data_IF_152801440098
#
_entry.id   IF_152801440098
#
_cell.length_a   1.000
_cell.length_b   1.000
_cell.length_c   1.000
_cell.angle_alpha   90.00
_cell.angle_beta   90.00
_cell.angle_gamma   90.00
#
_symmetry.space_group_name_H-M   'P 1'
#
loop_
_entity.id
_entity.type
_entity.pdbx_description
1 polymer ?
#
# COMPACT_ATOMS: atom_id res chain seq x y z
N UNK A 1 27.80 -40.87 85.60
CA UNK A 1 27.09 -40.89 84.45
C UNK A 1 26.79 -39.67 84.93
N UNK A 2 26.75 -39.35 83.69
CA UNK A 2 25.32 -38.18 82.90
C UNK A 2 26.25 -37.60 81.18
N UNK A 3 25.19 -38.77 80.42
CA UNK A 3 25.21 -38.45 79.09
C UNK A 3 24.42 -37.54 78.16
N UNK A 4 24.64 -37.25 76.87
CA UNK A 4 24.13 -36.10 76.29
C UNK A 4 24.43 -34.55 75.67
N UNK A 5 25.01 -34.72 74.57
CA UNK A 5 24.84 -34.52 73.17
C UNK A 5 23.58 -33.81 73.05
N UNK A 6 23.97 -32.36 72.87
CA UNK A 6 23.03 -31.76 72.33
C UNK A 6 24.04 -31.34 71.14
N UNK A 7 23.65 -31.76 69.95
CA UNK A 7 23.96 -31.63 68.94
C UNK A 7 23.67 -29.99 68.38
N UNK A 8 24.55 -29.13 68.24
CA UNK A 8 24.68 -28.03 67.40
C UNK A 8 24.93 -28.20 65.65
N UNK A 9 23.55 -28.68 65.55
CA UNK A 9 23.45 -29.07 63.49
C UNK A 9 23.50 -27.92 63.48
N UNK A 10 24.82 -27.21 62.77
CA UNK A 10 25.14 -26.10 61.84
C UNK A 10 24.84 -26.05 60.79
N UNK A 11 23.67 -25.54 60.20
CA UNK A 11 23.11 -25.48 58.99
C UNK A 11 23.84 -25.14 57.81
N UNK A 12 24.80 -25.95 57.59
CA UNK A 12 26.05 -25.30 56.49
C UNK A 12 24.94 -24.86 55.08
N UNK A 13 24.30 -23.72 54.78
CA UNK A 13 24.05 -22.91 53.84
C UNK A 13 24.74 -22.99 52.60
N UNK A 14 24.83 -23.98 51.56
CA UNK A 14 25.51 -25.04 50.68
C UNK A 14 24.95 -23.29 49.68
N UNK A 15 25.19 -22.48 49.75
CA UNK A 15 25.07 -21.32 48.71
C UNK A 15 26.02 -21.87 46.96
N UNK A 16 24.99 -22.60 46.22
CA UNK A 16 25.23 -22.97 45.30
C UNK A 16 25.26 -22.15 44.18
N UNK A 17 25.96 -21.10 44.04
CA UNK A 17 26.35 -20.50 42.97
C UNK A 17 26.47 -21.18 41.51
N UNK A 18 25.73 -20.95 41.14
CA UNK A 18 25.36 -21.46 39.92
C UNK A 18 25.66 -20.07 39.37
N UNK A 19 26.87 -20.18 39.07
CA UNK A 19 27.57 -19.93 37.24
C UNK A 19 26.50 -20.04 36.26
N UNK A 20 25.48 -19.35 36.14
CA UNK A 20 24.82 -19.01 34.59
C UNK A 20 26.32 -18.52 33.93
N UNK A 21 26.95 -18.83 33.30
CA UNK A 21 27.80 -18.98 32.16
C UNK A 21 26.33 -18.29 31.13
N UNK A 22 25.87 -16.90 31.31
CA UNK A 22 25.32 -16.31 29.88
C UNK A 22 25.59 -16.82 28.72
N UNK A 23 24.96 -18.11 28.07
CA UNK A 23 25.74 -18.11 26.79
C UNK A 23 25.37 -17.09 25.53
N UNK A 24 26.31 -16.05 25.44
CA UNK A 24 26.57 -15.04 24.73
C UNK A 24 26.01 -15.23 23.72
N UNK A 25 24.50 -14.99 22.98
CA UNK A 25 24.63 -15.35 21.69
C UNK A 25 24.72 -13.85 20.91
N UNK A 26 25.28 -14.35 19.33
CA UNK A 26 25.84 -12.78 18.46
C UNK A 26 24.28 -12.96 17.80
N UNK A 27 23.64 -11.66 17.45
CA UNK A 27 22.97 -11.60 16.60
C UNK A 27 23.25 -11.06 15.58
N UNK A 28 23.18 -11.73 14.17
CA UNK A 28 23.52 -11.24 12.81
C UNK A 28 22.72 -10.86 11.92
N UNK A 29 22.33 -10.15 10.94
CA UNK A 29 21.91 -10.10 10.01
C UNK A 29 22.13 -9.82 8.76
N UNK A 30 22.00 -10.48 7.70
CA UNK A 30 22.57 -10.62 5.74
C UNK A 30 20.81 -9.97 5.43
N UNK A 31 21.37 -9.35 3.74
CA UNK A 31 20.40 -9.43 2.69
C UNK A 31 20.52 -10.39 2.20
N UNK A 32 18.94 -11.02 1.67
CA UNK A 32 18.72 -11.85 1.07
C UNK A 32 19.81 -12.02 -0.62
N UNK A 33 20.40 -13.10 -1.12
CA UNK A 33 21.24 -13.41 -2.12
C UNK A 33 22.63 -12.13 -1.31
N UNK A 34 22.72 -11.91 -0.48
CA UNK A 34 23.95 -11.00 0.29
C UNK A 34 24.81 -12.16 0.80
N UNK A 35 25.52 -11.79 1.55
CA UNK A 35 26.97 -12.53 2.82
C UNK A 35 26.69 -12.31 3.72
N UNK A 36 26.21 -13.47 4.62
CA UNK A 36 26.05 -13.36 6.50
C UNK A 36 27.29 -13.65 6.76
N UNK A 37 27.54 -12.86 7.83
CA UNK A 37 29.00 -13.09 8.67
C UNK A 37 28.58 -14.00 10.01
N UNK A 38 28.99 -14.82 10.19
CA UNK A 38 28.86 -15.80 11.34
C UNK A 38 30.16 -16.08 12.50
N UNK A 39 30.57 -14.89 13.47
CA UNK A 39 31.24 -14.77 13.84
C UNK A 39 32.12 -15.87 15.40
N UNK A 40 32.82 -16.11 15.19
CA UNK A 40 33.64 -17.26 16.31
C UNK A 40 34.83 -16.71 16.81
N UNK A 41 34.61 -15.21 17.74
CA UNK A 41 35.50 -14.60 18.41
C UNK A 41 36.19 -16.10 19.04
N UNK A 42 37.83 -15.66 18.89
CA UNK A 42 38.81 -16.65 19.09
C UNK A 42 39.83 -15.88 20.11
N UNK A 43 40.45 -15.22 21.47
CA UNK A 43 41.33 -14.40 21.78
C UNK A 43 42.13 -15.41 22.29
N UNK A 44 42.21 -16.42 22.18
CA UNK A 44 43.76 -17.18 22.32
C UNK A 44 44.23 -17.90 21.24
N UNK A 45 43.46 -16.98 20.16
CA UNK A 45 44.67 -17.68 18.92
C UNK A 45 45.88 -17.02 18.57
N UNK A 46 46.58 -16.56 19.40
CA UNK A 46 47.90 -15.62 19.62
C UNK A 46 49.21 -17.15 19.18
N UNK A 47 48.54 -17.85 20.68
CA UNK A 47 49.64 -18.70 20.58
C UNK A 47 49.29 -19.88 20.13
N UNK A 48 48.27 -20.77 19.51
CA UNK A 48 47.60 -22.12 19.02
C UNK A 48 47.60 -21.67 17.28
N UNK A 49 48.96 -22.32 16.59
CA UNK A 49 48.33 -22.32 15.26
C UNK A 49 47.00 -22.93 14.72
N UNK A 50 46.91 -22.31 13.09
CA UNK A 50 45.39 -23.51 12.69
C UNK A 50 46.16 -24.60 12.15
N UNK A 51 46.84 -25.10 12.50
CA UNK A 51 47.20 -26.48 12.40
C UNK A 51 47.47 -27.60 13.73
N UNK A 52 46.85 -26.67 14.68
CA UNK A 52 46.61 -27.27 15.98
C UNK A 52 45.26 -27.45 16.04
N UNK A 53 44.41 -26.77 15.22
CA UNK A 53 42.97 -26.82 15.48
C UNK A 53 42.12 -27.34 14.73
N UNK A 54 41.03 -27.26 15.28
CA UNK A 54 40.13 -28.07 14.44
C UNK A 54 38.97 -27.18 15.00
N UNK A 55 38.49 -26.37 13.57
CA UNK A 55 37.24 -25.00 13.71
C UNK A 55 36.33 -24.97 12.56
N UNK A 56 35.21 -24.90 13.12
CA UNK A 56 33.67 -25.94 12.35
C UNK A 56 32.69 -25.05 12.43
N UNK A 57 31.32 -24.33 11.66
CA UNK A 57 30.47 -24.48 11.93
C UNK A 57 29.47 -25.20 11.74
N UNK A 58 28.05 -25.23 12.19
CA UNK A 58 27.02 -26.20 12.17
C UNK A 58 25.73 -25.13 12.15
N UNK A 59 24.97 -25.44 11.89
CA UNK A 59 23.42 -24.83 11.35
C UNK A 59 22.71 -26.06 12.61
N UNK A 60 21.77 -25.26 12.93
CA UNK A 60 20.36 -25.72 13.88
C UNK A 60 19.97 -27.11 13.50
N UNK A 61 20.22 -27.64 12.43
CA UNK A 61 20.02 -28.94 12.25
C UNK A 61 21.17 -29.86 12.19
N UNK A 62 22.33 -29.61 12.66
CA UNK A 62 23.86 -29.72 13.22
C UNK A 62 24.63 -30.30 11.24
N UNK A 63 24.11 -29.41 10.69
CA UNK A 63 24.70 -29.73 9.09
C UNK A 63 26.40 -28.79 9.16
N UNK A 64 26.93 -29.37 8.73
CA UNK A 64 28.50 -28.74 8.95
C UNK A 64 28.44 -27.40 7.81
N UNK A 65 28.46 -26.18 7.61
CA UNK A 65 28.62 -25.71 6.88
C UNK A 65 30.52 -25.20 5.95
N UNK A 66 31.40 -25.22 7.60
CA UNK A 66 32.37 -24.73 7.21
C UNK A 66 33.36 -25.98 7.87
N UNK A 67 34.27 -26.95 7.23
CA UNK A 67 35.67 -26.80 8.48
C UNK A 67 37.30 -27.16 8.05
N UNK A 68 37.73 -26.37 9.15
CA UNK A 68 39.01 -26.38 8.59
C UNK A 68 39.70 -27.13 10.29
N UNK A 69 40.54 -28.46 9.27
CA UNK A 69 40.93 -29.55 9.99
C UNK A 69 42.40 -29.44 10.01
N UNK A 70 43.08 -28.95 11.09
CA UNK A 70 44.59 -29.34 11.40
C UNK A 70 45.17 -28.48 9.95
N UNK A 71 44.77 -27.44 10.00
CA UNK A 71 45.60 -26.92 8.86
C UNK A 71 45.58 -26.88 7.87
N UNK A 72 44.34 -27.46 6.96
CA UNK A 72 43.45 -27.58 5.62
C UNK A 72 42.08 -27.88 5.68
N UNK A 73 41.11 -26.87 4.77
CA UNK A 73 40.27 -26.81 4.79
C UNK A 73 39.84 -28.81 4.32
N UNK A 74 38.45 -28.80 5.02
CA UNK A 74 37.88 -29.96 4.94
C UNK A 74 36.74 -30.54 4.35
N UNK A 75 36.50 -30.61 2.92
CA UNK A 75 35.58 -30.47 2.24
C UNK A 75 34.55 -31.39 2.63
N UNK A 76 34.92 -32.87 2.80
CA UNK A 76 34.04 -34.03 2.71
C UNK A 76 33.09 -33.96 3.61
N UNK A 77 33.12 -33.15 5.12
CA UNK A 77 32.16 -33.12 6.12
C UNK A 77 31.25 -32.19 5.93
N UNK A 78 31.34 -31.01 4.82
CA UNK A 78 30.91 -29.93 4.76
C UNK A 78 29.73 -30.22 3.87
N UNK A 79 27.86 -30.14 4.46
CA UNK A 79 26.86 -30.64 3.77
C UNK A 79 26.72 -29.54 2.49
N UNK A 80 25.84 -30.69 1.38
CA UNK A 80 25.86 -30.26 0.00
C UNK A 80 25.23 -28.52 0.48
N UNK A 81 24.13 -28.53 0.61
CA UNK A 81 23.54 -27.02 1.24
C UNK A 81 24.47 -26.11 1.08
N UNK A 82 25.54 -26.23 1.79
CA UNK A 82 27.17 -24.82 2.42
C UNK A 82 27.73 -25.27 1.33
N UNK A 83 28.26 -26.17 0.49
CA UNK A 83 29.49 -26.42 -0.32
C UNK A 83 29.32 -25.10 -1.56
N UNK A 84 30.20 -24.72 -1.84
CA UNK A 84 30.96 -23.33 -2.92
C UNK A 84 30.01 -22.08 -2.26
N UNK A 85 29.55 -21.99 -1.08
CA UNK A 85 28.65 -20.87 -0.49
C UNK A 85 29.23 -20.35 0.43
N UNK A 86 30.65 -20.91 1.12
CA UNK A 86 31.38 -20.49 2.36
C UNK A 86 32.47 -19.66 2.01
N UNK A 87 32.69 -18.89 2.83
CA UNK A 87 34.52 -18.30 3.14
C UNK A 87 35.18 -18.44 4.39
N UNK A 88 35.89 -18.40 4.91
CA UNK A 88 36.44 -17.92 6.23
C UNK A 88 37.52 -17.25 6.35
N UNK A 89 37.38 -16.28 7.01
CA UNK A 89 38.16 -15.29 7.41
C UNK A 89 39.00 -15.61 8.85
N UNK A 90 40.30 -15.89 8.46
CA UNK A 90 40.77 -16.00 9.24
C UNK A 90 41.55 -15.15 10.36
N UNK A 91 41.67 -13.93 9.99
CA UNK A 91 41.70 -12.22 10.48
C UNK A 91 40.87 -12.35 11.81
N UNK A 92 39.66 -12.24 11.46
CA UNK A 92 38.36 -12.05 12.34
C UNK A 92 37.60 -12.99 12.95
N UNK A 93 38.33 -14.24 12.81
CA UNK A 93 37.74 -15.95 12.98
C UNK A 93 35.54 -15.84 12.66
N UNK A 94 35.96 -15.23 11.26
CA UNK A 94 34.60 -15.24 10.58
C UNK A 94 34.25 -16.10 9.67
N UNK A 95 33.26 -16.72 9.82
CA UNK A 95 32.69 -17.74 8.55
C UNK A 95 31.68 -16.71 7.28
N UNK A 96 31.79 -16.21 6.14
CA UNK A 96 31.17 -16.28 5.23
C UNK A 96 30.62 -16.71 4.54
N UNK A 97 28.78 -16.57 5.22
CA UNK A 97 28.05 -17.53 4.41
C UNK A 97 27.45 -16.50 2.99
N UNK A 98 27.77 -17.29 1.60
CA UNK A 98 27.22 -16.56 0.42
C UNK A 98 26.03 -16.59 -0.26
N UNK A 99 25.59 -15.90 -0.54
CA UNK A 99 24.51 -16.25 -1.55
C UNK A 99 22.93 -16.65 -0.63
N UNK A 100 23.19 -15.79 0.46
CA UNK A 100 22.02 -16.10 1.54
C UNK A 100 20.81 -16.28 1.53
N UNK A 101 19.99 -17.28 1.55
CA UNK A 101 18.10 -17.37 1.19
C UNK A 101 17.55 -17.29 2.73
N UNK A 102 16.50 -17.63 1.99
CA UNK A 102 15.73 -16.96 3.58
C UNK A 102 15.62 -18.09 4.38
N UNK A 103 15.91 -19.35 3.38
CA UNK A 103 15.88 -21.26 4.70
C UNK A 103 17.15 -21.14 5.04
N UNK A 104 18.62 -19.79 5.03
CA UNK A 104 19.09 -19.69 5.94
C UNK A 104 19.23 -19.25 7.30
N UNK A 105 17.90 -18.92 7.47
CA UNK A 105 17.71 -18.43 8.72
C UNK A 105 18.10 -19.19 9.87
N UNK A 106 18.16 -18.96 11.12
CA UNK A 106 18.05 -19.60 12.48
C UNK A 106 19.70 -19.60 13.30
N UNK A 107 20.09 -20.30 14.05
CA UNK A 107 20.78 -20.49 14.66
C UNK A 107 22.01 -21.42 13.73
N UNK A 108 23.59 -20.68 14.30
CA UNK A 108 24.74 -21.72 14.07
C UNK A 108 25.88 -21.51 15.28
N UNK A 109 25.91 -22.85 15.40
CA UNK A 109 27.31 -23.25 16.50
C UNK A 109 28.40 -22.84 15.73
N UNK A 110 29.61 -21.79 15.80
CA UNK A 110 30.88 -22.32 15.81
C UNK A 110 31.61 -22.94 16.90
N UNK A 111 32.43 -24.01 16.72
CA UNK A 111 33.44 -24.60 17.98
C UNK A 111 35.00 -24.52 17.12
N UNK A 112 35.70 -23.97 18.11
CA UNK A 112 37.27 -23.79 18.05
C UNK A 112 37.48 -24.86 18.90
N UNK A 113 38.56 -26.40 18.54
CA UNK A 113 38.81 -27.48 19.09
C UNK A 113 40.28 -27.69 19.19
N UNK A 114 41.03 -28.14 20.17
CA UNK A 114 42.48 -28.73 19.88
C UNK A 114 41.80 -29.96 20.11
N UNK A 115 43.08 -30.49 19.02
CA UNK A 115 42.74 -31.80 18.85
C UNK A 115 44.21 -32.71 19.36
N UNK A 116 44.48 -32.58 20.86
CA UNK A 116 45.43 -33.96 21.35
C UNK A 116 45.32 -35.08 20.64
N UNK A 117 46.70 -35.95 21.02
CA UNK A 117 46.30 -37.29 20.73
C UNK A 117 45.35 -37.83 21.58
N UNK A 118 44.90 -37.56 22.94
CA UNK A 118 44.23 -37.94 24.24
C UNK A 118 42.70 -37.67 23.69
N UNK A 119 42.19 -36.41 22.90
CA UNK A 119 40.66 -36.68 22.52
C UNK A 119 40.84 -35.11 21.89
N UNK A 120 39.46 -34.17 22.08
CA UNK A 120 39.45 -33.18 21.67
C UNK A 120 38.89 -32.37 22.44
N UNK A 121 39.61 -30.82 22.90
CA UNK A 121 39.07 -30.34 23.61
C UNK A 121 38.14 -28.44 23.37
N UNK A 122 37.46 -28.62 23.25
CA UNK A 122 36.30 -27.32 22.64
C UNK A 122 36.95 -26.14 23.87
N UNK A 123 37.82 -25.35 23.04
CA UNK A 123 38.65 -23.72 23.37
C UNK A 123 37.35 -22.66 23.23
N UNK A 124 36.79 -22.72 22.25
CA UNK A 124 35.47 -22.07 22.09
C UNK A 124 34.24 -22.53 21.43
N UNK A 125 33.11 -22.31 22.21
CA UNK A 125 32.03 -22.39 21.30
C UNK A 125 31.26 -21.23 21.42
N UNK A 126 30.45 -20.39 19.65
CA UNK A 126 29.74 -19.50 19.68
C UNK A 126 28.58 -19.87 19.51
N UNK A 127 27.30 -19.03 19.42
CA UNK A 127 25.99 -19.50 18.77
C UNK A 127 25.74 -17.73 18.33
N UNK A 128 25.11 -17.65 17.06
CA UNK A 128 25.12 -17.16 15.98
C UNK A 128 24.12 -16.62 16.09
N UNK A 129 23.32 -16.20 15.93
CA UNK A 129 21.36 -16.01 15.47
C UNK A 129 21.23 -15.15 14.01
N UNK A 130 21.02 -15.99 12.88
CA UNK A 130 20.96 -15.42 11.31
C UNK A 130 19.45 -15.46 11.24
N UNK A 131 19.20 -14.04 11.17
CA UNK A 131 18.07 -13.26 10.57
C UNK A 131 18.37 -12.85 8.96
N UNK A 132 17.55 -13.00 8.33
CA UNK A 132 17.50 -12.43 7.18
C UNK A 132 16.13 -11.41 6.37
N UNK A 133 16.89 -10.58 6.02
CA UNK A 133 16.09 -9.31 5.29
C UNK A 133 15.83 -9.25 3.62
N UNK A 134 14.83 -9.30 3.00
CA UNK A 134 14.92 -8.96 1.59
C UNK A 134 14.17 -7.54 1.57
N UNK A 135 14.50 -6.52 0.94
CA UNK A 135 14.17 -5.34 0.61
C UNK A 135 12.67 -5.41 -0.10
N UNK A 136 11.90 -5.09 0.27
CA UNK A 136 10.32 -5.11 -0.72
C UNK A 136 10.66 -3.98 -1.70
N UNK A 137 10.17 -3.93 -2.91
CA UNK A 137 9.74 -3.54 -4.73
C UNK A 137 9.18 -2.45 -3.69
N UNK A 138 9.60 -1.32 -4.41
CA UNK A 138 8.86 0.07 -3.63
C UNK A 138 7.23 -0.11 -4.67
N UNK A 139 6.34 0.63 -3.72
CA UNK A 139 5.11 -0.32 -3.66
C UNK A 139 4.14 0.78 -4.90
N UNK A 140 3.72 0.00 -5.87
CA UNK A 140 3.47 0.78 -6.97
C UNK A 140 1.21 0.40 -7.26
N UNK A 141 1.06 1.97 -7.08
CA UNK A 141 0.11 2.39 -7.35
C UNK A 141 -0.72 1.83 -9.01
N UNK A 142 -1.85 1.06 -9.11
CA UNK A 142 -2.31 0.85 -10.58
C UNK A 142 -3.81 1.13 -10.13
N UNK A 143 -4.65 1.50 -11.56
CA UNK A 143 -5.44 1.79 -11.72
C UNK A 143 -6.81 0.87 -12.38
N UNK A 144 -7.73 0.49 -11.85
CA UNK A 144 -8.53 -0.45 -12.57
C UNK A 144 -8.89 0.49 -13.92
N UNK A 145 -8.64 -0.70 -15.30
CA UNK A 145 -9.24 0.45 -16.44
C UNK A 145 -11.03 0.76 -16.36
N UNK A 146 -11.49 0.73 -15.55
CA UNK A 146 -13.06 1.08 -15.80
C UNK A 146 -13.36 2.24 -14.56
N UNK A 147 -12.57 3.34 -15.41
CA UNK A 147 -12.98 4.77 -14.70
C UNK A 147 -14.22 5.28 -15.86
N UNK A 148 -15.96 5.50 -15.48
CA UNK A 148 -16.45 5.91 -16.29
C UNK A 148 -16.77 6.91 -15.39
N UNK A 149 -16.74 8.33 -16.16
CA UNK A 149 -16.58 9.97 -15.02
C UNK A 149 -17.30 10.31 -14.04
N UNK A 150 -18.18 9.80 -13.15
CA UNK A 150 -19.11 9.55 -12.11
C UNK A 150 -19.20 7.87 -10.92
N UNK A 151 -18.69 7.21 -11.59
CA UNK A 151 -18.37 5.76 -11.23
C UNK A 151 -16.73 5.89 -10.73
N UNK A 152 -16.80 5.69 -9.36
CA UNK A 152 -15.67 5.40 -8.65
C UNK A 152 -14.44 4.74 -8.98
N UNK A 153 -13.25 5.15 -8.51
CA UNK A 153 -11.53 4.64 -9.01
C UNK A 153 -11.68 3.47 -7.92
N UNK A 154 -10.79 2.30 -8.24
CA UNK A 154 -10.31 0.96 -8.11
C UNK A 154 -9.21 1.13 -8.18
N UNK A 155 -8.14 1.43 -6.83
CA UNK A 155 -6.89 1.37 -6.93
C UNK A 155 -6.41 0.11 -6.25
N UNK A 156 -5.53 -0.22 -6.97
CA UNK A 156 -4.88 -1.32 -6.35
C UNK A 156 -3.42 -1.09 -6.09
N UNK A 157 -2.56 -1.35 -4.83
CA UNK A 157 -0.75 -1.29 -4.48
C UNK A 157 -0.74 -2.25 -4.69
N UNK A 158 0.61 -2.47 -4.94
CA UNK A 158 1.87 -4.05 -4.77
C UNK A 158 2.98 -3.29 -4.37
N UNK A 159 3.28 -4.38 -3.76
CA UNK A 159 4.73 -4.46 -3.28
C UNK A 159 5.46 -6.20 -3.40
N UNK A 160 6.73 -6.59 -3.56
CA UNK A 160 6.81 -7.84 -4.04
C UNK A 160 8.50 -7.91 -3.54
N UNK A 161 8.78 -9.68 -3.40
CA UNK A 161 9.80 -9.89 -2.74
C UNK A 161 10.92 -9.05 -2.08
N UNK A 162 9.97 -9.25 -0.56
CA UNK A 162 10.33 -8.70 0.45
C UNK A 162 9.85 -9.74 1.84
N UNK A 163 11.16 -9.55 2.39
CA UNK A 163 10.76 -10.44 3.66
C UNK A 163 11.30 -9.54 5.14
N UNK A 164 10.65 -9.57 6.55
CA UNK A 164 10.03 -10.45 6.86
C UNK A 164 8.39 -10.18 6.38
N UNK A 165 7.25 -10.81 6.86
CA UNK A 165 6.46 -10.89 6.99
C UNK A 165 5.42 -9.06 7.34
N UNK A 166 4.86 -8.20 6.62
CA UNK A 166 4.86 -7.06 6.56
C UNK A 166 3.38 -7.00 7.60
N UNK A 167 3.04 -5.98 8.34
CA UNK A 167 2.38 -5.52 9.34
C UNK A 167 1.37 -4.71 8.70
N UNK A 168 1.59 -3.50 7.99
CA UNK A 168 0.55 -3.10 7.43
C UNK A 168 0.76 -2.48 6.16
N UNK A 169 -0.26 -2.42 5.04
CA UNK A 169 -0.45 -1.67 3.73
C UNK A 169 -1.78 -0.94 3.50
N UNK A 170 -1.31 0.48 3.14
CA UNK A 170 -2.60 1.54 3.58
C UNK A 170 -2.48 2.50 2.24
N UNK A 171 -3.44 3.14 1.90
CA UNK A 171 -2.99 4.30 1.36
C UNK A 171 -3.44 5.76 1.77
N UNK A 172 -2.60 6.89 2.22
CA UNK A 172 -2.89 7.78 1.98
C UNK A 172 -3.19 9.08 0.87
N UNK A 173 -4.28 9.83 1.71
CA UNK A 173 -4.73 10.74 0.78
C UNK A 173 -4.57 11.68 0.88
N UNK A 174 -4.45 12.90 -0.25
CA UNK A 174 -4.30 14.50 0.55
C UNK A 174 -5.44 14.81 1.18
N UNK A 175 -5.27 16.08 2.45
CA UNK A 175 -6.25 16.65 3.44
C UNK A 175 -6.63 15.50 4.26
N UNK A 176 -6.20 13.99 4.19
CA UNK A 176 -6.76 13.49 5.18
C UNK A 176 -5.97 12.33 6.46
N UNK A 177 -5.96 12.12 7.32
CA UNK A 177 -4.80 11.33 8.10
C UNK A 177 -5.22 9.91 8.11
N UNK A 178 -6.58 9.43 7.32
CA UNK A 178 -7.11 8.18 7.92
C UNK A 178 -6.16 7.19 6.85
N UNK A 179 -6.32 5.73 7.65
CA UNK A 179 -5.64 4.97 6.85
C UNK A 179 -6.49 4.41 5.78
N UNK A 180 -6.49 4.25 4.22
CA UNK A 180 -7.27 3.95 3.53
C UNK A 180 -7.10 2.34 3.09
N UNK A 181 -7.85 1.35 2.88
CA UNK A 181 -7.64 0.03 2.36
C UNK A 181 -8.24 -1.19 3.02
N UNK A 182 -9.20 -2.17 2.89
CA UNK A 182 -9.39 -2.88 3.35
C UNK A 182 -9.09 -4.40 3.09
N UNK A 183 -8.89 -4.63 1.97
CA UNK A 183 -8.36 -5.89 1.23
C UNK A 183 -6.93 -6.21 0.98
N UNK A 184 -6.25 -5.94 2.49
CA UNK A 184 -4.75 -6.65 2.55
C UNK A 184 -4.87 -7.71 2.23
N UNK A 185 -4.11 -8.54 1.32
CA UNK A 185 -3.76 -9.54 0.64
C UNK A 185 -2.21 -10.11 0.28
N UNK A 186 -1.82 -10.90 1.48
CA UNK A 186 -0.34 -11.49 1.36
C UNK A 186 -0.44 -12.73 0.62
N UNK A 187 0.77 -13.09 0.06
CA UNK A 187 1.25 -14.71 -0.76
C UNK A 187 2.62 -15.09 -0.31
N UNK A 188 3.12 -15.73 -0.22
CA UNK A 188 4.30 -16.22 -0.07
C UNK A 188 4.43 -17.12 -0.67
N UNK A 189 6.02 -17.06 -1.48
CA UNK A 189 6.33 -17.77 -2.43
C UNK A 189 7.40 -19.38 -1.71
N UNK A 190 6.75 -20.45 -2.69
CA UNK A 190 7.10 -21.65 -1.84
C UNK A 190 8.85 -22.01 -1.59
N UNK A 191 9.38 -21.63 -2.71
CA UNK A 191 10.82 -21.58 -2.63
C UNK A 191 11.83 -20.92 -1.82
N UNK A 192 11.35 -19.30 -2.31
CA UNK A 192 12.25 -18.57 -1.86
C UNK A 192 11.50 -18.13 -0.39
N UNK A 193 10.37 -18.06 -0.11
CA UNK A 193 9.89 -17.85 1.09
C UNK A 193 9.58 -15.78 1.02
N UNK A 194 9.94 -15.66 0.41
CA UNK A 194 9.69 -14.15 -0.06
C UNK A 194 7.96 -14.07 0.02
N UNK A 195 7.97 -12.75 0.55
CA UNK A 195 6.19 -11.98 0.61
C UNK A 195 6.15 -11.50 -0.68
N UNK A 196 5.13 -11.74 -1.31
CA UNK A 196 4.59 -10.09 -2.06
C UNK A 196 3.00 -9.92 -1.55
N UNK A 197 3.08 -8.82 -1.58
CA UNK A 197 1.72 -8.09 -0.74
C UNK A 197 0.98 -6.83 -1.85
N UNK A 198 -0.58 -6.46 -1.84
CA UNK A 198 -1.73 -5.75 -2.38
C UNK A 198 -2.54 -5.68 -1.38
N UNK A 199 -3.18 -4.17 -1.80
CA UNK A 199 -3.84 -4.03 -1.05
C UNK A 199 -4.72 -3.00 -2.12
N UNK A 200 -6.29 -3.27 -1.91
CA UNK A 200 -7.16 -2.32 -2.79
C UNK A 200 -8.06 -1.50 -2.04
N UNK A 201 -8.35 -0.23 -3.11
CA UNK A 201 -9.19 0.55 -1.98
C UNK A 201 -10.06 0.92 -3.29
N UNK A 202 -11.59 1.25 -2.98
CA UNK A 202 -12.29 1.79 -3.97
C UNK A 202 -12.37 3.44 -3.17
N UNK A 203 -12.67 4.47 -4.31
CA UNK A 203 -12.73 5.95 -3.78
C UNK A 203 -14.58 6.25 -4.60
N UNK A 204 -14.95 6.77 -4.29
CA UNK A 204 -16.24 7.53 -5.14
C UNK A 204 -15.68 8.83 -5.33
N UNK A 205 -15.34 9.62 -6.28
CA UNK A 205 -15.51 11.23 -6.31
C UNK A 205 -16.77 11.82 -5.61
N UNK A 206 -16.60 12.26 -4.51
CA UNK A 206 -17.64 13.56 -4.32
C UNK A 206 -17.57 14.25 -5.64
N UNK A 207 -19.18 14.91 -5.72
CA UNK A 207 -19.06 16.34 -6.70
C UNK A 207 -18.26 17.32 -6.20
N UNK A 208 -17.07 17.93 -6.37
CA UNK A 208 -16.62 19.17 -6.65
C UNK A 208 -15.38 19.06 -6.13
N UNK A 209 -14.46 17.80 -5.71
CA UNK A 209 -13.49 17.32 -5.18
C UNK A 209 -12.12 17.30 -6.43
N UNK A 210 -11.49 18.45 -6.71
CA UNK A 210 -10.86 18.53 -8.04
C UNK A 210 -9.23 18.24 -8.28
N UNK A 211 -8.76 18.36 -7.19
CA UNK A 211 -7.15 17.10 -7.18
C UNK A 211 -7.27 16.39 -5.80
N UNK A 212 -6.57 15.42 -6.49
CA UNK A 212 -6.66 14.24 -5.20
C UNK A 212 -5.00 13.75 -5.46
N UNK A 213 -3.98 13.47 -4.44
CA UNK A 213 -2.87 12.81 -4.01
C UNK A 213 -3.16 11.71 -3.24
N UNK A 214 -2.70 10.82 -3.71
CA UNK A 214 -2.87 9.13 -3.18
C UNK A 214 -1.18 8.58 -3.31
N UNK A 215 -1.19 8.12 -1.77
CA UNK A 215 0.14 7.57 -1.57
C UNK A 215 -0.02 6.14 -1.01
N UNK A 216 0.60 4.88 -1.27
CA UNK A 216 0.49 3.83 0.01
C UNK A 216 1.60 3.84 0.26
N UNK A 217 1.73 2.97 1.40
CA UNK A 217 2.56 2.80 2.29
C UNK A 217 2.35 1.58 3.00
N UNK A 218 3.59 0.56 2.43
CA UNK A 218 3.78 -0.30 3.06
C UNK A 218 5.08 -0.48 4.58
N UNK A 219 4.39 -0.93 5.76
CA UNK A 219 5.00 -1.10 6.83
C UNK A 219 5.45 -2.22 7.47
N UNK A 220 6.93 -2.71 7.90
CA UNK A 220 6.78 -4.01 8.01
C UNK A 220 7.42 -3.47 9.78
N UNK A 221 8.12 -4.84 10.23
CA UNK A 221 8.71 -4.46 12.13
C UNK A 221 9.99 -3.87 11.79
N UNK A 222 10.55 -3.39 10.65
CA UNK A 222 12.07 -2.95 10.57
C UNK A 222 12.00 -1.50 9.38
N UNK A 223 10.65 -1.44 8.78
CA UNK A 223 11.05 -0.61 7.31
C UNK A 223 9.58 -0.06 7.59
N UNK A 224 9.58 1.58 6.56
CA UNK A 224 8.25 1.54 6.36
C UNK A 224 8.67 2.48 4.99
N UNK A 225 7.74 2.08 3.75
CA UNK A 225 8.54 2.35 2.70
C UNK A 225 7.20 2.97 1.84
N UNK A 226 7.67 4.20 1.12
CA UNK A 226 5.70 4.88 -0.04
C UNK A 226 6.32 4.45 -1.55
N UNK A 227 5.01 4.52 -1.80
CA UNK A 227 5.31 4.35 -3.24
C UNK A 227 5.35 6.40 -3.64
N UNK A 228 5.47 6.40 -4.98
CA UNK A 228 5.50 7.71 -5.53
C UNK A 228 4.35 8.11 -5.78
N UNK A 229 3.80 9.55 -5.71
CA UNK A 229 2.72 9.85 -5.06
C UNK A 229 1.88 9.77 -6.94
N UNK A 230 0.07 9.26 -6.82
CA UNK A 230 -0.56 9.36 -7.77
C UNK A 230 -1.29 10.32 -7.81
N UNK A 231 -1.38 11.14 -8.83
CA UNK A 231 -2.40 12.59 -8.91
C UNK A 231 -3.55 12.28 -9.98
N UNK A 232 -4.59 13.13 -9.46
CA UNK A 232 -6.09 12.74 -10.14
C UNK A 232 -6.64 13.89 -10.41
N UNK A 233 -6.79 14.13 -11.81
CA UNK A 233 -7.39 15.73 -11.88
C UNK A 233 -8.33 15.32 -13.23
N UNK A 234 -9.70 15.81 -13.21
CA UNK A 234 -10.52 15.64 -13.41
C UNK A 234 -10.49 16.62 -14.97
N UNK A 235 -10.18 15.66 -16.22
CA UNK A 235 -10.96 16.82 -17.09
C UNK A 235 -12.09 16.94 -17.64
N UNK A 236 -12.79 17.72 -17.14
CA UNK A 236 -14.04 18.84 -17.67
C UNK A 236 -13.82 18.49 -19.55
N UNK A 237 -14.88 18.43 -19.81
CA UNK A 237 -15.06 18.61 -21.20
C UNK A 237 -15.21 20.08 -21.14
N UNK A 238 -14.13 20.20 -21.63
CA UNK A 238 -13.86 21.66 -22.03
C UNK A 238 -15.43 22.46 -22.25
N UNK A 239 -15.82 23.33 -21.45
CA UNK A 239 -17.49 24.00 -22.03
C UNK A 239 -17.53 24.07 -23.39
N UNK A 240 -16.40 24.06 -24.21
CA UNK A 240 -16.40 24.54 -26.11
C UNK A 240 -17.81 23.84 -26.32
N UNK A 241 -18.57 22.81 -26.00
CA UNK A 241 -19.57 22.62 -26.15
C UNK A 241 -20.93 23.89 -25.90
N UNK A 242 -20.50 24.34 -24.65
CA UNK A 242 -22.08 25.12 -24.28
C UNK A 242 -21.72 26.68 -24.58
N UNK A 243 -20.71 27.28 -25.05
CA UNK A 243 -20.09 28.42 -25.67
C UNK A 243 -21.15 28.41 -26.98
N UNK A 244 -20.63 27.18 -28.22
CA UNK A 244 -21.04 27.04 -29.19
C UNK A 244 -22.85 27.26 -29.34
N UNK A 245 -23.67 26.06 -28.71
CA UNK A 245 -25.06 26.70 -28.24
C UNK A 245 -25.10 27.86 -28.00
N UNK A 246 -24.59 28.66 -27.32
CA UNK A 246 -25.37 29.93 -26.51
C UNK A 246 -24.74 30.98 -28.00
N UNK A 247 -23.87 30.85 -28.72
CA UNK A 247 -23.55 31.66 -29.46
C UNK A 247 -24.89 31.19 -30.92
N UNK A 248 -25.15 30.04 -31.41
CA UNK A 248 -26.05 30.05 -32.12
C UNK A 248 -26.96 30.03 -31.64
N UNK A 249 -27.87 30.04 -29.92
CA UNK A 249 -28.77 30.89 -29.69
C UNK A 249 -29.09 32.00 -29.81
N UNK A 250 -28.03 32.81 -29.71
CA UNK A 250 -27.99 34.37 -29.44
C UNK A 250 -28.03 35.02 -31.31
N UNK A 251 -27.50 34.43 -31.93
CA UNK A 251 -27.73 34.84 -33.70
C UNK A 251 -28.57 34.20 -34.17
N UNK A 252 -29.53 33.65 -33.59
CA UNK A 252 -30.94 32.74 -34.61
C UNK A 252 -31.62 34.07 -33.56
N UNK A 253 -31.89 34.67 -32.30
CA UNK A 253 -32.35 35.25 -31.77
C UNK A 253 -32.35 36.80 -32.14
N UNK A 254 -30.55 37.28 -32.38
CA UNK A 254 -30.66 38.01 -33.28
C UNK A 254 -31.41 38.19 -35.07
N UNK A 255 -31.47 37.10 -35.48
CA UNK A 255 -32.29 37.36 -36.79
C UNK A 255 -33.39 37.32 -36.44
N UNK A 256 -34.00 36.88 -36.05
CA UNK A 256 -35.70 36.94 -35.78
C UNK A 256 -35.77 37.91 -35.22
N UNK A 257 -35.24 38.74 -34.55
CA UNK A 257 -35.78 40.63 -34.37
C UNK A 257 -35.46 41.55 -35.36
N UNK A 258 -34.76 41.04 -36.17
CA UNK A 258 -34.05 41.59 -37.33
C UNK A 258 -35.47 41.22 -38.63
N UNK A 259 -36.01 40.16 -38.80
CA UNK A 259 -37.07 39.58 -39.47
C UNK A 259 -37.93 40.47 -39.09
N UNK A 260 -38.56 41.15 -37.73
CA UNK A 260 -39.78 41.72 -37.47
C UNK A 260 -39.50 42.77 -37.31
N UNK A 261 -38.53 43.16 -37.54
CA UNK A 261 -38.15 44.67 -37.87
C UNK A 261 -38.68 44.92 -39.24
N UNK A 262 -38.16 44.24 -40.49
CA UNK A 262 -38.51 44.40 -41.14
C UNK A 262 -39.98 43.67 -41.73
N UNK A 263 -40.42 43.40 -41.48
CA UNK A 263 -41.90 42.98 -41.11
C UNK A 263 -42.81 44.05 -41.05
N UNK A 264 -42.28 44.63 -39.82
CA UNK A 264 -43.37 45.97 -39.29
C UNK A 264 -43.12 47.07 -40.05
N UNK A 265 -41.53 47.22 -40.63
CA UNK A 265 -41.17 48.06 -41.58
C UNK A 265 -41.73 48.22 -43.05
N UNK A 266 -42.14 47.01 -43.46
CA UNK A 266 -43.27 47.22 -44.46
C UNK A 266 -44.73 47.11 -44.87
N UNK A 267 -44.75 48.97 -44.10
CA UNK A 267 -45.87 48.93 -44.45
C UNK A 267 -47.15 49.48 -45.32
N UNK A 268 -47.95 48.30 -45.88
CA UNK A 268 -48.53 48.59 -47.15
C UNK A 268 -48.70 49.62 -47.83
N UNK A 269 -48.37 49.97 -49.14
CA UNK A 269 -48.59 51.09 -49.95
C UNK A 269 -50.54 50.12 -50.36
N UNK A 270 -51.15 51.63 -49.43
CA UNK A 270 -52.64 51.38 -50.21
C UNK A 270 -52.25 51.60 -51.60
N UNK A 271 -53.06 51.26 -52.69
CA UNK A 271 -53.89 52.28 -53.92
C UNK A 271 -55.05 52.73 -54.09
N UNK A 272 -54.82 54.08 -54.59
CA UNK A 272 -55.36 55.29 -54.91
C UNK A 272 -56.88 54.59 -55.85
N UNK A 273 -58.15 55.16 -54.55
CA UNK A 273 -59.08 55.74 -55.55
C UNK A 273 -59.88 57.10 -55.15
N UNK A 274 -60.02 57.73 -55.54
CA UNK A 274 -61.49 58.60 -54.94
C UNK A 274 -62.48 59.07 -56.46
N UNK A 275 -63.66 59.01 -56.70
CA UNK A 275 -64.40 59.17 -57.38
C UNK A 275 -65.95 59.44 -56.81
N UNK A 276 -66.67 60.28 -55.97
CA UNK A 276 -67.90 59.92 -55.08
C UNK A 276 -69.02 60.77 -56.68
N UNK A 277 -69.88 59.73 -56.49
CA UNK A 277 -71.21 60.28 -56.22
C UNK A 277 -72.28 59.38 -55.60
N UNK A 278 -73.37 60.40 -55.27
CA UNK A 278 -74.37 60.42 -54.64
C UNK A 278 -75.58 59.25 -55.07
N UNK A 279 -76.84 59.44 -54.33
CA UNK A 279 -78.23 58.63 -54.72
C UNK A 279 -78.21 56.76 -54.54
N UNK A 280 -79.08 56.27 -53.99
CA UNK A 280 -80.43 55.98 -53.58
C UNK A 280 -80.97 55.56 -52.92
N UNK A 281 -82.14 55.75 -51.52
CA UNK A 281 -82.86 55.28 -50.98
C UNK A 281 -83.59 53.62 -51.22
N UNK A 282 -84.07 53.29 -50.06
CA UNK A 282 -85.23 52.29 -50.37
C UNK A 282 -84.76 50.59 -49.72
N UNK A 283 -84.63 50.66 -48.50
CA UNK A 283 -86.29 50.06 -48.08
C UNK A 283 -86.67 48.57 -48.54
N UNK A 284 -86.34 47.72 -47.51
CA UNK A 284 -87.15 46.42 -47.05
C UNK A 284 -87.27 45.45 -46.03
N UNK A 285 -87.09 45.48 -45.01
CA UNK A 285 -88.19 44.75 -44.62
C UNK A 285 -88.49 42.56 -44.51
N UNK A 286 -88.30 41.92 -43.14
CA UNK A 286 -88.37 41.12 -42.74
C UNK A 286 -87.29 40.40 -42.13
N UNK A 287 -87.40 40.42 -40.77
CA UNK A 287 -88.34 39.62 -39.66
C UNK A 287 -87.68 38.03 -39.86
N UNK A 288 -86.67 37.63 -39.11
CA UNK A 288 -86.10 36.49 -38.53
C UNK A 288 -86.44 36.51 -37.40
N UNK A 289 -86.18 35.77 -36.22
CA UNK A 289 -86.76 35.96 -34.82
C UNK A 289 -85.83 34.65 -34.32
N UNK A 290 -84.95 34.78 -33.45
CA UNK A 290 -84.67 33.59 -32.28
C UNK A 290 -84.08 34.02 -31.56
N UNK A 291 -84.42 33.24 -30.22
CA UNK A 291 -83.82 34.19 -29.07
C UNK A 291 -84.12 33.05 -27.60
N UNK A 292 -82.17 33.43 -27.68
CA UNK A 292 -82.29 32.10 -26.45
C UNK A 292 -81.31 32.80 -25.44
N UNK A 293 -81.48 33.28 -24.15
CA UNK A 293 -81.02 33.72 -22.90
C UNK A 293 -80.32 32.70 -22.51
N UNK A 294 -79.32 32.74 -21.86
CA UNK A 294 -78.59 31.93 -20.87
C UNK A 294 -77.53 32.81 -19.89
N UNK A 295 -78.25 33.39 -19.32
CA UNK A 295 -77.17 33.88 -18.09
C UNK A 295 -77.70 33.44 -16.85
N UNK A 296 -77.21 32.80 -16.39
CA UNK A 296 -77.01 32.17 -15.43
C UNK A 296 -75.42 31.34 -15.44
N UNK A 297 -74.39 31.81 -15.19
CA UNK A 297 -73.39 30.38 -14.46
C UNK A 297 -72.39 31.82 -13.76
N UNK A 298 -72.63 32.67 -12.58
CA UNK A 298 -72.06 33.13 -11.67
C UNK A 298 -72.74 32.75 -10.54
N UNK A 299 -72.24 31.42 -9.45
CA UNK A 299 -71.44 32.92 -8.22
C UNK A 299 -70.12 32.22 -7.72
N UNK A 300 -69.58 33.46 -6.59
CA UNK A 300 -68.62 33.49 -5.56
C UNK A 300 -66.94 33.05 -5.53
N UNK A 301 -66.04 34.02 -5.47
CA UNK A 301 -65.92 34.59 -4.90
C UNK A 301 -65.59 33.89 -3.43
N UNK A 302 -64.38 33.29 -2.97
CA UNK A 302 -63.56 32.79 -2.42
C UNK A 302 -62.46 33.66 -1.78
N UNK A 303 -62.90 34.77 -1.20
CA UNK A 303 -61.20 35.51 -0.51
C UNK A 303 -61.54 34.77 0.87
N UNK A 304 -60.11 34.09 1.49
CA UNK A 304 -59.91 34.33 2.95
C UNK A 304 -58.48 33.73 3.28
N UNK A 305 -57.22 34.30 2.54
CA UNK A 305 -56.52 34.65 3.91
C UNK A 305 -55.70 33.85 4.56
N UNK A 306 -54.26 34.05 4.26
CA UNK A 306 -53.48 33.20 5.47
C UNK A 306 -52.87 33.34 7.01
N UNK A 307 -52.95 32.04 7.27
CA UNK A 307 -51.47 32.12 8.48
C UNK A 307 -51.39 30.56 9.07
N UNK A 308 -50.33 30.20 8.69
CA UNK A 308 -49.30 30.53 9.98
C UNK A 308 -49.15 30.01 10.98
N UNK A 309 -49.05 29.00 11.53
CA UNK A 309 -48.22 28.50 12.46
C UNK A 309 -47.57 27.30 12.26
#
# INVERSE_FOLDING_TARGET
MDPRCTMGLAILIFVTVLLISDAVSVETQAYFNGTAYLPCPFTKAQNISLSELVVFWQDQQKLVLYEHYLGTEKLDSVNAKYLGRTSFDRNNWTLRLHNVQIKDMGSYDCFIQKKPPTGSIILQQTLTELSVIANFSEPEIKLAQNVTGNSGINLTCTSKQGHPKPKKMYFLITNSTNEYGDNMQISQDNVTELFSISNSLSLSFPDGVWHMTVVCVLETESMKISSKPLNFTQEFPSPQTYWKEITASVTVALLLVMLLIIVCHKKPNQPSRPSNTASKLERDSNADRETINLKELEPQIASAKPNAE
#
